data_IF_360746802226
#
_entry.id   IF_360746802226
#
_cell.length_a   1.000
_cell.length_b   1.000
_cell.length_c   1.000
_cell.angle_alpha   90.00
_cell.angle_beta   90.00
_cell.angle_gamma   90.00
#
_symmetry.space_group_name_H-M   'P 1'
#
loop_
_entity.id
_entity.type
_entity.pdbx_description
1 polymer ?
#
# COMPACT_ATOMS: atom_id res chain seq x y z
N UNK A 1 8.13 -3.27 -2.88
CA UNK A 1 8.98 -2.51 -3.60
C UNK A 1 8.27 -2.89 -5.09
N UNK A 2 7.70 -2.37 -6.04
CA UNK A 2 7.57 -2.77 -7.30
C UNK A 2 8.50 -2.24 -8.12
N UNK A 3 9.01 -2.54 -8.88
CA UNK A 3 10.44 -2.62 -9.46
C UNK A 3 10.12 -1.85 -10.66
N UNK A 4 10.94 -0.49 -10.69
CA UNK A 4 10.74 0.58 -12.11
C UNK A 4 10.48 -0.19 -13.14
N UNK A 5 10.71 -1.54 -13.65
CA UNK A 5 11.07 -2.30 -14.66
C UNK A 5 9.79 -2.65 -14.60
N UNK A 6 8.81 -2.79 -13.89
CA UNK A 6 7.57 -3.19 -14.10
C UNK A 6 6.39 -2.41 -14.22
N UNK A 7 6.94 -0.69 -13.42
CA UNK A 7 6.25 0.17 -14.02
C UNK A 7 6.24 0.99 -15.34
N UNK A 8 7.51 0.77 -15.88
CA UNK A 8 7.46 1.12 -17.09
C UNK A 8 7.23 0.29 -17.72
N UNK A 9 7.28 -1.31 -18.02
CA UNK A 9 6.12 -2.05 -18.70
C UNK A 9 4.97 -1.69 -18.75
N UNK A 10 4.15 -1.53 -17.72
CA UNK A 10 3.06 -1.14 -17.71
C UNK A 10 2.28 -0.08 -18.10
N UNK A 11 3.34 1.15 -17.94
CA UNK A 11 3.19 2.07 -18.74
C UNK A 11 2.87 2.04 -20.39
N UNK A 12 4.17 1.07 -21.13
CA UNK A 12 4.41 1.26 -22.33
C UNK A 12 3.39 0.58 -22.94
N UNK A 13 2.40 -0.21 -22.13
CA UNK A 13 1.14 -1.16 -22.40
C UNK A 13 0.02 -0.09 -22.26
N UNK A 14 -0.14 0.30 -21.31
CA UNK A 14 -1.22 1.49 -21.62
C UNK A 14 -0.94 2.33 -22.89
N UNK A 15 0.43 3.01 -22.88
CA UNK A 15 0.12 3.76 -23.79
C UNK A 15 -0.30 3.25 -25.13
N UNK A 16 0.30 1.63 -25.50
CA UNK A 16 0.02 1.14 -26.72
C UNK A 16 -1.50 1.06 -26.94
N UNK A 17 -2.53 0.89 -26.21
CA UNK A 17 -3.61 0.30 -26.05
C UNK A 17 -4.47 1.99 -26.27
N UNK A 18 -3.81 3.29 -25.39
CA UNK A 18 -4.25 4.33 -26.10
C UNK A 18 -3.93 4.60 -27.91
N UNK A 19 -2.91 4.02 -28.17
CA UNK A 19 -2.84 4.69 -29.91
C UNK A 19 -3.37 3.63 -30.36
N UNK A 20 -4.03 2.17 -30.06
CA UNK A 20 -4.56 1.74 -30.65
C UNK A 20 -5.74 2.03 -30.64
N UNK A 21 -6.36 2.89 -29.89
CA UNK A 21 -7.68 3.41 -29.59
C UNK A 21 -8.03 4.30 -30.41
N UNK A 22 -6.96 4.78 -30.63
CA UNK A 22 -6.89 6.61 -31.13
C UNK A 22 -6.77 6.09 -33.09
N UNK A 23 -6.45 5.07 -32.96
CA UNK A 23 -6.39 4.66 -34.55
C UNK A 23 -7.73 4.09 -34.70
N UNK A 24 -8.32 3.51 -34.18
CA UNK A 24 -9.43 2.65 -34.29
C UNK A 24 -10.63 3.47 -34.28
N UNK A 25 -10.22 4.50 -33.56
CA UNK A 25 -11.54 5.44 -33.79
C UNK A 25 -11.37 6.75 -34.81
N UNK A 26 -10.19 6.70 -35.49
CA UNK A 26 -9.67 7.28 -36.78
C UNK A 26 -9.84 6.78 -38.10
N UNK A 27 -9.69 5.65 -38.06
CA UNK A 27 -9.65 4.50 -39.47
C UNK A 27 -10.58 4.61 -40.38
N UNK A 28 -10.78 5.70 -41.14
CA UNK A 28 -12.05 5.52 -42.12
C UNK A 28 -11.84 4.40 -43.22
N UNK A 29 -10.72 3.88 -42.99
CA UNK A 29 -10.43 2.34 -43.77
C UNK A 29 -9.79 0.91 -43.16
N UNK A 30 -9.69 -0.02 -43.93
CA UNK A 30 -9.38 -1.29 -43.28
C UNK A 30 -7.49 -0.98 -43.60
N UNK A 31 -7.07 0.34 -44.48
CA UNK A 31 -5.45 -0.07 -44.98
C UNK A 31 -4.90 1.13 -43.99
N UNK A 32 -5.40 2.15 -43.17
CA UNK A 32 -5.25 3.00 -42.09
C UNK A 32 -4.94 1.90 -41.17
N UNK A 33 -6.14 1.10 -40.86
CA UNK A 33 -5.81 0.14 -39.07
C UNK A 33 -4.64 -0.53 -39.51
N UNK A 34 -4.12 -1.42 -40.89
CA UNK A 34 -3.34 -2.25 -40.74
C UNK A 34 -1.52 -1.85 -40.85
N UNK A 35 -2.02 -0.40 -40.88
CA UNK A 35 -0.75 0.57 -40.96
C UNK A 35 0.02 1.51 -39.86
N UNK A 36 -1.00 2.06 -39.06
CA UNK A 36 -0.84 2.55 -37.78
C UNK A 36 -1.23 1.68 -36.67
N UNK A 37 -1.92 0.82 -36.59
CA UNK A 37 -1.96 0.07 -35.52
C UNK A 37 -1.06 -0.53 -34.81
N UNK A 38 -0.73 -0.62 -33.12
CA UNK A 38 -0.16 -1.46 -32.68
C UNK A 38 -0.14 -2.96 -32.65
N UNK A 39 -1.08 -3.05 -32.99
CA UNK A 39 -1.73 -4.54 -32.64
C UNK A 39 -2.07 -5.11 -33.99
N UNK A 40 -2.36 -4.96 -34.82
CA UNK A 40 -2.07 -5.22 -36.55
C UNK A 40 -0.80 -6.51 -36.39
N UNK A 41 0.40 -6.09 -35.94
CA UNK A 41 1.75 -6.86 -36.15
C UNK A 41 1.86 -7.80 -35.30
N UNK A 42 0.61 -8.12 -34.24
CA UNK A 42 0.54 -9.21 -33.45
C UNK A 42 -0.54 -10.17 -33.70
N UNK A 43 -1.20 -9.73 -35.00
CA UNK A 43 -2.25 -10.54 -35.49
C UNK A 43 -1.84 -11.66 -36.03
N UNK A 44 -1.76 -13.26 -35.29
CA UNK A 44 -1.75 -14.45 -36.10
C UNK A 44 -2.63 -14.78 -36.25
N UNK A 45 -2.89 -14.99 -37.46
CA UNK A 45 -3.68 -15.96 -38.46
C UNK A 45 -5.23 -16.17 -37.63
N UNK A 46 -6.25 -15.13 -37.77
CA UNK A 46 -7.53 -15.12 -37.30
C UNK A 46 -8.39 -14.61 -36.18
N UNK A 47 -7.20 -14.24 -34.85
CA UNK A 47 -7.63 -13.70 -34.03
C UNK A 47 -7.86 -11.95 -34.45
N UNK A 48 -9.12 -11.06 -34.48
CA UNK A 48 -9.00 -10.07 -34.68
C UNK A 48 -8.28 -9.30 -34.00
N UNK A 49 -7.32 -8.03 -34.23
CA UNK A 49 -6.65 -7.27 -33.59
C UNK A 49 -7.60 -6.35 -32.17
N UNK A 50 -8.79 -6.36 -32.19
CA UNK A 50 -9.82 -6.03 -31.31
C UNK A 50 -9.84 -7.23 -30.38
N UNK A 51 -10.01 -8.19 -30.36
CA UNK A 51 -9.68 -8.96 -29.08
C UNK A 51 -8.51 -9.35 -28.43
N UNK A 52 -7.58 -8.89 -29.02
CA UNK A 52 -5.95 -9.13 -28.06
C UNK A 52 -5.89 -7.34 -27.65
N UNK A 53 -6.74 -6.06 -27.98
CA UNK A 53 -7.04 -4.88 -27.64
C UNK A 53 -7.57 -5.37 -26.30
N UNK A 54 -9.36 -5.65 -26.32
CA UNK A 54 -9.61 -6.13 -25.52
C UNK A 54 -9.25 -6.90 -24.55
N UNK A 55 -8.38 -8.03 -24.78
CA UNK A 55 -7.90 -8.83 -23.55
C UNK A 55 -6.99 -7.91 -22.84
N UNK A 56 -5.74 -7.06 -23.78
CA UNK A 56 -5.16 -6.62 -22.67
C UNK A 56 -5.96 -5.19 -21.75
N UNK A 57 -6.83 -4.67 -22.30
CA UNK A 57 -7.62 -3.75 -21.95
C UNK A 57 -8.19 -4.29 -20.23
N UNK A 58 -8.54 -5.42 -20.35
CA UNK A 58 -9.38 -6.09 -19.12
C UNK A 58 -8.70 -6.45 -18.38
N UNK A 59 -7.22 -7.08 -19.02
CA UNK A 59 -5.83 -7.76 -17.66
C UNK A 59 -5.86 -6.30 -17.48
N UNK A 60 -5.23 -5.03 -17.57
CA UNK A 60 -5.42 -4.11 -17.43
C UNK A 60 -5.90 -3.19 -16.36
N UNK A 61 -7.46 -2.98 -16.77
CA UNK A 61 -8.17 -2.73 -15.54
C UNK A 61 -8.37 -3.79 -14.85
N UNK A 62 -7.96 -5.09 -14.93
CA UNK A 62 -8.01 -6.27 -13.66
C UNK A 62 -6.96 -5.77 -12.91
N UNK A 63 -5.42 -5.33 -13.33
CA UNK A 63 -4.46 -5.18 -12.50
C UNK A 63 -4.31 -3.76 -11.46
N UNK A 64 -5.03 -2.58 -12.50
CA UNK A 64 -5.55 -1.50 -11.79
C UNK A 64 -7.08 -1.19 -10.93
N UNK A 65 -7.63 -2.18 -10.88
CA UNK A 65 -8.93 -2.13 -10.34
C UNK A 65 -8.79 -2.80 -8.79
N UNK A 66 -7.92 -4.02 -9.10
CA UNK A 66 -7.46 -4.36 -7.62
C UNK A 66 -7.15 -3.43 -6.52
N UNK A 67 -6.44 -1.89 -7.07
CA UNK A 67 -6.27 -0.99 -6.18
C UNK A 67 -7.35 -0.06 -5.66
N UNK A 68 -8.75 -0.39 -6.22
CA UNK A 68 -9.89 -0.54 -5.39
C UNK A 68 -10.66 -1.30 -5.01
N UNK A 69 -9.75 -2.31 -3.85
CA UNK A 69 -10.59 -3.24 -2.94
C UNK A 69 -11.99 -2.36 -2.21
N UNK A 70 -13.06 -2.86 -2.98
CA UNK A 70 -14.42 -2.46 -2.08
C UNK A 70 -13.72 -2.13 -0.73
N UNK A 71 -13.99 -0.94 -0.54
CA UNK A 71 -13.50 -0.84 1.21
C UNK A 71 -14.56 -1.68 2.36
N UNK A 72 -13.69 -2.71 2.56
CA UNK A 72 -14.25 -3.33 3.26
C UNK A 72 -15.16 -2.60 4.95
N UNK A 73 -15.78 -3.22 5.19
CA UNK A 73 -16.68 -2.29 5.98
C UNK A 73 -15.87 -2.13 7.19
N UNK A 74 -15.55 -1.14 7.61
CA UNK A 74 -14.63 -1.05 9.00
C UNK A 74 -15.58 -1.89 10.25
N UNK A 75 -14.30 -2.53 10.44
CA UNK A 75 -15.43 -3.56 11.56
C UNK A 75 -14.17 -3.47 12.66
N UNK A 76 -14.25 -4.14 13.70
CA UNK A 76 -13.32 -4.37 15.31
C UNK A 76 -12.73 -5.09 14.38
N UNK A 77 -13.08 -6.46 13.91
CA UNK A 77 -12.02 -7.75 13.36
C UNK A 77 -11.34 -6.86 12.67
N UNK A 78 -11.81 -6.27 11.07
CA UNK A 78 -10.97 -5.80 10.17
C UNK A 78 -9.65 -5.04 10.72
N UNK A 79 -9.96 -3.93 11.57
CA UNK A 79 -9.06 -3.22 12.05
C UNK A 79 -7.66 -3.75 13.21
N UNK A 80 -8.18 -5.29 13.98
CA UNK A 80 -7.24 -5.92 14.51
C UNK A 80 -6.51 -6.82 13.45
N UNK A 81 -7.15 -7.10 12.47
CA UNK A 81 -6.63 -8.01 11.61
C UNK A 81 -5.21 -7.26 10.69
N UNK A 82 -5.75 -6.05 10.26
CA UNK A 82 -4.85 -5.27 9.89
C UNK A 82 -3.47 -4.92 11.07
N UNK A 83 -3.69 -4.33 12.41
CA UNK A 83 -3.09 -4.13 12.62
C UNK A 83 -2.25 -5.23 13.05
N UNK A 84 -2.30 -6.54 13.32
CA UNK A 84 -1.51 -7.61 13.73
C UNK A 84 -0.75 -7.90 12.50
N UNK A 85 -0.77 -7.79 10.90
CA UNK A 85 -0.44 -7.90 9.78
C UNK A 85 0.82 -7.11 9.90
N UNK A 86 -0.03 -6.06 10.15
CA UNK A 86 1.04 -4.33 10.59
C UNK A 86 2.48 -4.79 11.25
N UNK A 87 2.27 -4.96 12.54
CA UNK A 87 3.15 -5.94 14.04
C UNK A 87 3.86 -6.78 13.69
N UNK A 88 2.95 -8.12 13.11
CA UNK A 88 3.63 -9.11 13.32
C UNK A 88 4.14 -9.70 11.90
N UNK A 89 4.27 -9.05 10.87
CA UNK A 89 4.86 -9.26 9.82
C UNK A 89 5.24 -8.15 8.79
N UNK A 90 4.83 -7.32 8.76
CA UNK A 90 5.02 -6.18 7.50
C UNK A 90 6.40 -5.13 8.55
N UNK A 91 6.68 -5.19 9.22
CA UNK A 91 7.22 -3.92 9.91
C UNK A 91 8.58 -4.80 10.45
N UNK A 92 8.48 -6.03 10.92
CA UNK A 92 9.64 -6.94 11.64
C UNK A 92 10.73 -7.25 10.18
N UNK A 93 10.03 -7.65 8.78
CA UNK A 93 11.14 -7.64 7.67
C UNK A 93 12.35 -5.98 7.43
N UNK A 94 11.34 -5.21 7.80
CA UNK A 94 11.72 -3.71 7.16
C UNK A 94 12.26 -2.67 8.40
N UNK A 95 12.12 -3.18 9.67
CA UNK A 95 12.55 -1.88 10.65
C UNK A 95 13.45 -2.82 11.56
N UNK A 96 13.17 -3.63 11.59
CA UNK A 96 13.76 -4.82 13.00
C UNK A 96 12.10 -5.40 14.23
N UNK A 97 12.68 -5.59 15.47
CA UNK A 97 11.94 -5.58 16.22
C UNK A 97 11.59 -4.28 16.81
N UNK A 98 10.13 -4.19 17.57
CA UNK A 98 9.34 -2.95 17.87
C UNK A 98 10.39 -2.59 18.94
N UNK A 99 10.86 -3.97 19.73
CA UNK A 99 11.59 -3.19 20.79
C UNK A 99 13.09 -2.19 20.82
N UNK A 100 13.53 -2.54 19.61
CA UNK A 100 14.93 -2.23 19.42
C UNK A 100 14.98 -0.65 19.19
N UNK A 101 13.65 -0.33 17.86
CA UNK A 101 13.31 0.72 17.50
C UNK A 101 12.70 1.10 18.35
N UNK A 102 12.03 1.17 19.61
CA UNK A 102 11.32 1.90 20.65
C UNK A 102 12.44 2.19 22.07
N UNK A 103 13.42 1.38 22.02
CA UNK A 103 14.65 1.18 22.73
C UNK A 103 15.30 2.53 22.19
N UNK A 104 15.65 2.78 20.92
CA UNK A 104 16.62 4.17 20.61
C UNK A 104 15.73 5.17 20.49
N UNK A 105 14.32 5.14 20.27
CA UNK A 105 13.30 6.18 20.35
C UNK A 105 13.51 6.72 21.66
N UNK A 106 13.31 5.55 23.12
CA UNK A 106 12.98 6.48 23.90
C UNK A 106 14.32 7.05 24.47
N UNK A 107 15.75 6.77 24.13
CA UNK A 107 17.10 7.20 24.65
C UNK A 107 17.09 8.97 23.90
N UNK A 108 16.60 8.61 22.39
CA UNK A 108 16.70 10.13 21.29
C UNK A 108 15.48 11.16 22.37
N UNK A 109 14.25 10.50 22.67
CA UNK A 109 13.47 11.36 23.22
C UNK A 109 14.01 11.53 25.35
N UNK A 110 14.46 10.98 25.57
CA UNK A 110 15.08 11.36 27.14
C UNK A 110 16.33 12.38 27.14
N UNK A 111 17.20 11.95 25.58
CA UNK A 111 17.85 13.27 25.70
C UNK A 111 17.40 14.94 25.47
N UNK A 112 16.15 14.68 24.32
CA UNK A 112 16.18 15.87 24.03
C UNK A 112 14.97 16.52 24.71
N UNK A 113 14.04 15.62 25.45
CA UNK A 113 13.21 16.71 26.29
C UNK A 113 14.05 16.90 28.07
N UNK A 114 14.91 16.58 27.86
CA UNK A 114 15.61 16.92 29.32
C UNK A 114 14.76 17.01 30.51
N UNK A 115 13.66 15.64 30.53
CA UNK A 115 12.59 16.04 31.68
C UNK A 115 12.90 15.26 33.31
N UNK A 116 14.16 15.09 33.72
CA UNK A 116 14.50 15.03 34.71
C UNK A 116 14.22 13.08 35.07
N UNK A 117 13.50 12.38 34.30
CA UNK A 117 13.43 11.02 34.11
C UNK A 117 13.62 10.26 32.65
N UNK A 118 14.12 9.46 32.87
CA UNK A 118 14.24 7.97 31.30
C UNK A 118 12.58 8.60 30.98
N UNK A 119 12.93 8.17 29.43
CA UNK A 119 11.65 7.15 28.99
C UNK A 119 11.71 6.72 28.72
N UNK A 120 11.06 5.39 28.68
CA UNK A 120 11.12 4.01 28.48
C UNK A 120 9.95 3.34 27.25
N UNK A 121 10.98 2.67 26.36
CA UNK A 121 10.42 1.88 25.12
C UNK A 121 8.36 1.69 25.42
N UNK A 122 8.15 1.80 26.45
CA UNK A 122 6.74 1.54 26.75
C UNK A 122 5.93 2.63 26.94
N UNK A 123 6.78 3.79 27.54
CA UNK A 123 6.38 5.09 27.39
C UNK A 123 6.35 5.78 25.81
N UNK A 124 7.25 5.50 24.97
CA UNK A 124 7.37 5.82 23.52
C UNK A 124 6.34 4.91 22.87
N UNK A 125 5.56 3.83 23.11
CA UNK A 125 4.14 3.39 22.70
C UNK A 125 3.45 4.23 22.91
N UNK A 126 3.15 4.18 23.89
CA UNK A 126 1.93 5.44 24.62
C UNK A 126 1.74 6.64 24.09
N UNK A 127 2.62 7.65 23.74
CA UNK A 127 3.02 8.58 22.95
C UNK A 127 2.84 8.59 21.70
N UNK A 128 2.96 7.33 21.15
CA UNK A 128 2.81 7.13 19.13
C UNK A 128 0.85 6.82 19.58
N UNK A 129 0.67 6.20 20.60
CA UNK A 129 -0.79 6.12 21.08
C UNK A 129 -1.59 7.45 21.06
N UNK A 130 -1.38 8.48 21.90
CA UNK A 130 -1.27 9.63 21.84
C UNK A 130 -1.53 10.39 20.35
N UNK A 131 -0.64 10.52 20.35
CA UNK A 131 -0.26 10.82 18.48
C UNK A 131 -1.17 10.53 17.53
N UNK A 132 -1.89 9.05 17.66
CA UNK A 132 -2.79 9.01 16.60
C UNK A 132 -4.38 8.73 17.30
N UNK A 133 -4.59 9.02 18.29
CA UNK A 133 -5.53 9.71 19.12
C UNK A 133 -6.19 11.12 18.53
N UNK A 134 -4.87 11.88 18.85
CA UNK A 134 -4.78 13.45 18.13
C UNK A 134 -5.46 13.12 16.67
N UNK A 135 -4.71 12.53 15.68
CA UNK A 135 -4.99 12.53 14.82
C UNK A 135 -6.61 12.28 13.87
N UNK A 136 -6.71 11.32 14.80
CA UNK A 136 -7.92 10.71 14.89
C UNK A 136 -9.03 11.50 15.70
N UNK A 137 -8.91 12.65 15.81
CA UNK A 137 -9.96 14.02 16.54
C UNK A 137 -10.32 14.64 15.06
N UNK A 138 -8.92 15.12 14.74
CA UNK A 138 -8.78 15.87 13.52
C UNK A 138 -9.96 15.08 12.04
N UNK A 139 -9.72 13.96 11.78
CA UNK A 139 -9.90 12.68 11.05
C UNK A 139 -10.45 11.18 11.45
N UNK A 140 -11.69 11.41 12.08
CA UNK A 140 -11.94 10.07 12.87
C UNK A 140 -12.46 8.64 11.68
N UNK A 141 -12.63 9.08 10.83
CA UNK A 141 -13.14 8.21 9.13
C UNK A 141 -11.52 7.48 8.84
N UNK A 142 -10.40 7.99 8.86
CA UNK A 142 -9.38 7.76 8.73
C UNK A 142 -8.71 6.17 9.46
N UNK A 143 -9.46 4.96 8.99
CA UNK A 143 -8.80 3.70 9.55
C UNK A 143 -7.87 3.33 9.67
N UNK A 144 -6.49 4.07 9.21
CA UNK A 144 -5.19 3.91 9.54
C UNK A 144 -5.01 4.15 11.00
N UNK A 145 -5.46 5.63 11.75
CA UNK A 145 -4.95 5.91 12.78
C UNK A 145 -5.50 4.74 14.10
N UNK A 146 -6.96 3.98 13.52
CA UNK A 146 -7.20 3.27 14.10
C UNK A 146 -6.36 1.74 14.63
N UNK A 147 -6.02 1.32 13.66
CA UNK A 147 -5.29 0.29 13.02
C UNK A 147 -3.78 0.34 13.94
N UNK A 148 -3.07 1.84 13.69
CA UNK A 148 -2.04 1.77 14.74
C UNK A 148 -1.54 2.05 15.75
N UNK A 149 -3.32 3.00 16.68
CA UNK A 149 -3.45 2.60 17.97
C UNK A 149 -3.76 1.33 18.73
N UNK A 150 -4.05 0.28 17.96
CA UNK A 150 -4.33 -1.19 18.36
C UNK A 150 -2.94 -1.70 17.94
N UNK A 151 -2.16 -1.60 16.85
CA UNK A 151 -0.71 -2.09 16.61
C UNK A 151 0.12 -1.68 17.97
N UNK A 152 0.24 -0.41 18.55
CA UNK A 152 1.08 0.32 19.41
C UNK A 152 0.42 -0.05 20.37
N UNK A 153 -0.70 -0.56 20.80
CA UNK A 153 -0.68 -0.56 21.78
C UNK A 153 -0.32 -2.64 22.57
N UNK A 154 -0.44 -3.59 21.29
CA UNK A 154 -0.41 -4.44 21.22
C UNK A 154 1.53 -4.56 21.91
N UNK A 155 2.23 -3.77 20.81
CA UNK A 155 3.61 -3.80 20.77
C UNK A 155 4.09 -3.28 22.52
N UNK A 156 3.19 -2.15 22.97
CA UNK A 156 2.85 -1.69 24.57
C UNK A 156 3.12 -3.03 25.54
N UNK A 157 2.01 -3.61 25.37
CA UNK A 157 2.18 -5.06 26.01
C UNK A 157 3.06 -5.92 26.07
N UNK A 158 3.76 -6.33 24.66
CA UNK A 158 4.44 -7.29 24.67
C UNK A 158 6.14 -6.73 25.12
N UNK A 159 6.48 -5.09 25.42
CA UNK A 159 7.44 -5.01 25.65
C UNK A 159 7.17 -4.80 27.21
N UNK A 160 6.18 -4.40 27.61
CA UNK A 160 5.72 -4.20 29.34
C UNK A 160 5.87 -5.90 29.93
N UNK A 161 5.47 -7.10 28.83
CA UNK A 161 5.38 -8.46 29.81
C UNK A 161 7.30 -8.47 29.87
N UNK A 162 7.90 -8.39 28.69
CA UNK A 162 9.37 -8.19 28.80
C UNK A 162 10.24 -7.67 29.55
N UNK A 163 9.64 -6.59 29.95
CA UNK A 163 10.07 -5.27 31.31
C UNK A 163 9.98 -5.80 32.39
N UNK A 164 8.55 -6.26 32.95
CA UNK A 164 8.40 -5.84 34.16
C UNK A 164 7.78 -7.57 34.46
N UNK A 165 7.32 -8.42 33.77
CA UNK A 165 7.33 -9.43 34.01
C UNK A 165 5.72 -9.92 34.45
N UNK A 166 5.26 -10.40 34.29
CA UNK A 166 4.04 -11.58 34.52
C UNK A 166 4.24 -12.12 35.68
#
# INVERSE_FOLDING_TARGET
>A
MIDQVTKRLEFDKAMRMIAALEVCQCAETSKDCNTKCPYVAESVEGTACHEKLMQDAAEFIKCHTIGNQEKQPTTRKTILDAAEKCVCHDRQDTHGKPEDSFGAIADLWTAYLDIGREITPVDVAQMMILLKVARAKGNPKHQDNWIDVAGYAACAGEIAAEIYGE
#
